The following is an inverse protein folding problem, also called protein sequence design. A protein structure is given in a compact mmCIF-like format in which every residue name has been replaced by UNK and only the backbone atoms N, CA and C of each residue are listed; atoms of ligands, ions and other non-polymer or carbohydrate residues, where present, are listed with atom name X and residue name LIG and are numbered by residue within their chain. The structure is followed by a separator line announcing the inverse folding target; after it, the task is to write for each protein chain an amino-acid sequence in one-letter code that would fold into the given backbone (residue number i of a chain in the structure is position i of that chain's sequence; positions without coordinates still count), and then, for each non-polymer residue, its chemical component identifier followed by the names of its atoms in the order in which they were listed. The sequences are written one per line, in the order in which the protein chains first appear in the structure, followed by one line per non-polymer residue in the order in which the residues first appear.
data_IF_833745017156
#
_entry.id   IF_833745017156
#
_cell.length_a   1.000
_cell.length_b   1.000
_cell.length_c   1.000
_cell.angle_alpha   90.00
_cell.angle_beta   90.00
_cell.angle_gamma   90.00
#
_symmetry.space_group_name_H-M   'P 1'
#
loop_
_entity.id
_entity.type
_entity.pdbx_description
1 polymer ?
#
# COMPACT_ATOMS: atom_id res chain seq x y z
N UNK A 1 -19.22 22.90 12.37
CA UNK A 1 -17.81 23.00 13.18
C UNK A 1 -17.68 21.29 13.76
N UNK A 2 -18.77 21.17 14.30
CA UNK A 2 -19.06 19.89 14.69
C UNK A 2 -18.70 18.18 13.97
N UNK A 3 -19.38 18.34 12.69
CA UNK A 3 -18.57 17.63 11.35
C UNK A 3 -17.23 17.30 10.88
N UNK A 4 -16.65 18.38 11.91
CA UNK A 4 -14.89 18.93 10.79
C UNK A 4 -14.41 18.31 12.00
N UNK A 5 -14.89 18.35 13.53
CA UNK A 5 -14.27 17.61 14.47
C UNK A 5 -13.93 16.34 14.64
N UNK A 6 -15.69 15.48 14.22
CA UNK A 6 -15.49 13.97 13.65
C UNK A 6 -14.90 13.78 12.72
N UNK A 7 -14.78 14.09 11.64
CA UNK A 7 -13.89 13.55 10.50
C UNK A 7 -12.17 13.99 10.80
N UNK A 8 -11.93 14.76 11.76
CA UNK A 8 -10.29 14.56 12.17
C UNK A 8 -10.13 13.43 12.50
N UNK A 9 -10.84 13.20 13.62
CA UNK A 9 -10.80 11.47 14.66
C UNK A 9 -11.25 10.43 13.80
N UNK A 10 -12.02 10.68 12.71
CA UNK A 10 -11.90 9.35 11.62
C UNK A 10 -10.55 8.94 10.89
N UNK A 11 -10.27 10.01 10.05
CA UNK A 11 -8.95 10.63 9.61
C UNK A 11 -7.35 10.00 9.94
N UNK A 12 -7.97 10.13 11.51
CA UNK A 12 -6.61 9.62 11.80
C UNK A 12 -6.17 7.92 12.44
N UNK A 13 -7.57 7.53 12.49
CA UNK A 13 -8.04 6.01 12.67
C UNK A 13 -7.39 5.32 11.18
N UNK A 14 -7.90 5.95 9.95
CA UNK A 14 -7.59 5.49 8.63
C UNK A 14 -6.18 5.13 8.14
N UNK A 15 -5.01 5.98 8.62
CA UNK A 15 -3.83 6.13 8.40
C UNK A 15 -3.22 4.27 8.99
N UNK A 16 -3.64 3.85 9.97
CA UNK A 16 -3.16 2.80 10.56
C UNK A 16 -3.85 1.48 9.66
N UNK A 17 -4.40 1.55 8.44
CA UNK A 17 -5.14 -0.02 8.25
C UNK A 17 -4.69 -0.51 6.64
N UNK A 18 -3.30 -0.23 6.01
CA UNK A 18 -3.09 0.15 4.63
C UNK A 18 -1.76 -1.00 4.52
N UNK A 19 -0.84 -1.61 5.63
CA UNK A 19 0.82 -1.72 5.57
C UNK A 19 0.78 -2.76 6.74
N UNK A 20 -0.01 -3.78 6.48
CA UNK A 20 0.19 -4.96 7.22
C UNK A 20 1.19 -5.96 7.01
N UNK A 21 2.01 -5.98 6.55
CA UNK A 21 3.11 -7.01 5.89
C UNK A 21 3.81 -7.66 7.64
N UNK A 22 3.00 -9.07 8.09
CA UNK A 22 4.35 -9.20 8.88
C UNK A 22 5.89 -9.57 8.76
N UNK A 23 6.55 -9.24 9.19
CA UNK A 23 8.19 -9.88 9.01
C UNK A 23 8.45 -10.54 10.33
N UNK A 24 8.28 -12.19 10.39
CA UNK A 24 8.51 -12.73 11.78
C UNK A 24 9.89 -13.11 12.01
N UNK A 25 10.81 -11.98 12.71
CA UNK A 25 11.75 -11.94 13.11
C UNK A 25 12.15 -13.01 14.13
N UNK A 26 12.94 -14.27 13.58
CA UNK A 26 13.41 -15.07 14.57
C UNK A 26 14.01 -14.74 16.34
N UNK A 27 13.69 -15.42 17.18
CA UNK A 27 13.73 -15.43 18.30
C UNK A 27 15.49 -15.65 18.62
N UNK A 28 16.20 -15.50 19.18
CA UNK A 28 17.26 -16.29 20.00
C UNK A 28 17.28 -16.56 21.53
N UNK A 29 17.87 -17.76 21.96
CA UNK A 29 17.46 -18.02 23.32
C UNK A 29 17.66 -17.65 24.38
N UNK A 30 16.84 -17.28 25.61
CA UNK A 30 17.30 -17.40 27.10
C UNK A 30 17.59 -16.48 27.90
N UNK A 31 16.70 -15.95 28.65
CA UNK A 31 16.86 -15.50 29.97
C UNK A 31 15.60 -15.55 30.81
N UNK A 32 15.77 -16.69 31.88
CA UNK A 32 14.50 -16.63 32.56
C UNK A 32 14.39 -15.86 33.79
N UNK A 33 13.40 -15.88 34.64
CA UNK A 33 12.51 -14.69 34.97
C UNK A 33 12.09 -14.25 36.07
N UNK A 34 11.41 -12.76 36.09
CA UNK A 34 11.21 -11.58 37.02
C UNK A 34 9.79 -11.58 37.24
N UNK A 35 8.78 -11.94 38.14
CA UNK A 35 7.43 -11.00 38.96
C UNK A 35 6.55 -10.76 38.05
N UNK A 36 5.08 -11.41 38.04
CA UNK A 36 4.15 -11.28 37.33
C UNK A 36 3.68 -10.02 38.45
N UNK A 37 3.09 -8.78 37.28
CA UNK A 37 1.99 -8.10 38.02
C UNK A 37 0.97 -7.76 36.63
N UNK A 38 -0.40 -8.41 37.06
CA UNK A 38 -1.95 -8.69 36.49
C UNK A 38 -1.98 -7.70 35.91
N UNK A 39 -2.24 -7.92 34.46
CA UNK A 39 -3.00 -7.14 33.34
C UNK A 39 -4.48 -7.90 33.32
N UNK A 40 -5.17 -7.17 33.41
CA UNK A 40 -6.31 -7.45 33.01
C UNK A 40 -6.98 -7.69 31.64
N UNK A 41 -7.05 -8.98 30.83
CA UNK A 41 -6.92 -9.24 29.83
C UNK A 41 -8.14 -8.52 29.22
N UNK A 42 -8.63 -7.47 28.15
CA UNK A 42 -9.95 -7.14 27.09
C UNK A 42 -10.54 -8.50 26.88
N UNK A 43 -11.03 -9.11 26.75
CA UNK A 43 -11.89 -9.60 25.80
C UNK A 43 -12.12 -9.97 24.37
N UNK A 44 -11.51 -10.92 23.99
CA UNK A 44 -11.54 -11.08 22.84
C UNK A 44 -12.90 -11.21 22.21
N UNK A 45 -13.76 -10.73 21.57
CA UNK A 45 -14.81 -11.04 20.52
C UNK A 45 -14.80 -12.50 19.77
N UNK A 46 -15.31 -13.21 20.10
CA UNK A 46 -15.05 -14.93 19.49
C UNK A 46 -15.95 -14.53 18.26
N UNK A 47 -15.93 -14.62 16.87
CA UNK A 47 -16.38 -14.54 15.23
C UNK A 47 -16.87 -16.27 15.59
N UNK A 48 -18.17 -15.96 15.47
CA UNK A 48 -19.36 -17.10 16.06
C UNK A 48 -19.11 -18.32 14.46
N UNK A 49 -18.38 -18.81 14.25
CA UNK A 49 -18.13 -19.73 13.29
C UNK A 49 -19.36 -20.89 12.55
N UNK A 50 -20.40 -20.30 12.42
CA UNK A 50 -21.17 -21.91 12.31
C UNK A 50 -20.73 -22.69 11.45
N UNK A 51 -20.26 -24.05 12.48
CA UNK A 51 -20.03 -24.96 11.93
C UNK A 51 -20.95 -25.61 11.03
N UNK A 52 -20.63 -25.52 9.70
CA UNK A 52 -21.85 -26.49 8.94
C UNK A 52 -20.72 -27.72 8.72
N UNK A 53 -21.29 -29.23 9.14
CA UNK A 53 -20.60 -30.29 8.88
C UNK A 53 -20.96 -30.76 7.54
N UNK A 54 -19.79 -30.66 6.49
CA UNK A 54 -20.07 -31.02 5.27
C UNK A 54 -18.91 -31.87 5.40
N UNK A 55 -18.21 -33.27 4.89
CA UNK A 55 -17.43 -34.06 4.84
C UNK A 55 -17.01 -33.77 2.84
N UNK A 56 -16.22 -32.69 2.80
CA UNK A 56 -16.04 -32.80 1.23
C UNK A 56 -14.59 -33.28 1.06
N UNK A 57 -14.03 -34.05 0.41
CA UNK A 57 -12.93 -34.31 -0.02
C UNK A 57 -12.01 -33.02 -0.41
N UNK A 58 -11.03 -32.64 0.23
CA UNK A 58 -10.26 -31.49 -0.10
C UNK A 58 -9.66 -31.95 -1.39
N UNK A 59 -10.06 -31.59 -2.39
CA UNK A 59 -9.04 -31.76 -3.94
C UNK A 59 -8.32 -30.44 -3.39
N UNK A 60 -7.69 -30.04 -3.51
CA UNK A 60 -6.98 -28.93 -3.83
C UNK A 60 -6.52 -27.79 -4.91
N UNK A 61 -7.68 -27.15 -5.17
CA UNK A 61 -8.32 -26.19 -6.11
C UNK A 61 -8.14 -24.95 -5.44
N UNK A 62 -7.54 -24.59 -5.22
CA UNK A 62 -7.79 -22.74 -4.89
C UNK A 62 -8.61 -22.65 -5.83
N UNK A 63 -10.40 -22.81 -5.27
CA UNK A 63 -11.34 -21.64 -6.01
C UNK A 63 -10.73 -20.41 -6.03
N UNK A 64 -10.38 -20.00 -7.43
CA UNK A 64 -10.26 -18.71 -8.05
C UNK A 64 -11.59 -18.48 -8.05
N UNK A 65 -11.86 -17.50 -7.06
CA UNK A 65 -13.01 -16.49 -6.81
C UNK A 65 -13.21 -16.12 -8.12
N UNK A 66 -14.29 -16.45 -9.30
CA UNK A 66 -14.47 -15.97 -10.38
C UNK A 66 -14.78 -14.22 -10.37
N UNK A 67 -14.12 -13.70 -11.48
CA UNK A 67 -14.15 -12.46 -11.56
C UNK A 67 -15.90 -11.68 -11.47
N UNK A 68 -16.03 -11.08 -10.94
CA UNK A 68 -17.37 -10.76 -10.74
C UNK A 68 -18.05 -10.02 -11.73
N UNK A 69 -17.32 -9.16 -12.48
CA UNK A 69 -17.69 -8.85 -14.23
C UNK A 69 -17.83 -10.24 -15.10
N UNK A 70 -17.17 -11.31 -15.22
CA UNK A 70 -17.22 -12.45 -16.06
C UNK A 70 -18.32 -13.21 -15.54
N UNK A 71 -19.14 -12.96 -14.52
CA UNK A 71 -20.78 -13.53 -14.33
C UNK A 71 -21.60 -13.41 -14.67
N UNK A 72 -22.55 -13.94 -15.53
CA UNK A 72 -23.73 -13.90 -15.86
C UNK A 72 -24.64 -12.76 -15.04
N UNK A 73 -25.56 -12.23 -15.54
CA UNK A 73 -26.21 -11.11 -14.90
C UNK A 73 -27.08 -11.70 -13.94
N UNK A 74 -27.57 -12.70 -14.03
CA UNK A 74 -28.32 -13.60 -12.93
C UNK A 74 -27.47 -14.13 -11.55
N UNK A 75 -26.06 -14.41 -11.60
CA UNK A 75 -25.41 -14.44 -11.11
C UNK A 75 -24.72 -13.26 -10.06
N UNK A 76 -24.17 -12.19 -10.84
CA UNK A 76 -23.99 -10.67 -10.45
C UNK A 76 -25.28 -10.69 -9.62
N UNK A 77 -26.44 -10.29 -10.07
CA UNK A 77 -27.91 -10.14 -9.26
C UNK A 77 -27.46 -10.36 -7.73
N UNK A 78 -27.88 -11.94 -8.20
CA UNK A 78 -27.23 -12.71 -6.86
C UNK A 78 -26.68 -12.19 -5.67
N UNK A 79 -25.44 -11.85 -6.38
CA UNK A 79 -24.64 -11.44 -5.36
C UNK A 79 -24.70 -10.47 -4.93
N UNK A 80 -25.37 -9.20 -5.39
CA UNK A 80 -25.86 -7.98 -5.20
C UNK A 80 -26.86 -8.04 -3.60
N UNK A 81 -27.86 -8.92 -4.10
CA UNK A 81 -28.66 -9.20 -3.24
C UNK A 81 -28.47 -9.94 -1.99
N UNK A 82 -27.10 -11.02 -2.48
CA UNK A 82 -26.56 -10.60 -1.14
C UNK A 82 -26.32 -10.29 -0.07
N UNK A 83 -25.17 -9.71 -0.89
CA UNK A 83 -24.29 -8.74 -0.53
C UNK A 83 -25.16 -7.35 0.42
N UNK A 84 -26.26 -7.16 -0.15
CA UNK A 84 -27.26 -6.52 0.40
C UNK A 84 -28.18 -6.93 1.57
N UNK A 85 -28.45 -8.34 2.05
CA UNK A 85 -28.36 -8.81 2.60
C UNK A 85 -27.79 -8.77 4.13
N UNK A 86 -26.48 -9.27 3.67
CA UNK A 86 -25.59 -9.21 4.57
C UNK A 86 -25.18 -8.11 5.47
N UNK A 87 -24.93 -7.09 4.27
CA UNK A 87 -25.17 -5.84 5.04
C UNK A 87 -26.29 -5.10 5.84
N UNK A 88 -27.53 -5.29 5.90
CA UNK A 88 -28.41 -5.20 6.46
C UNK A 88 -28.33 -6.02 7.98
N UNK A 89 -28.25 -7.28 8.18
CA UNK A 89 -27.49 -7.96 8.95
C UNK A 89 -26.94 -7.28 9.98
N UNK A 90 -25.26 -6.49 9.59
CA UNK A 90 -24.92 -6.30 9.96
C UNK A 90 -25.08 -4.75 10.86
N UNK A 91 -25.69 -3.95 9.45
CA UNK A 91 -26.19 -2.49 10.51
C UNK A 91 -27.20 -2.78 11.33
N UNK A 92 -28.17 -3.92 11.53
CA UNK A 92 -29.16 -4.12 12.62
C UNK A 92 -28.32 -4.15 13.70
N UNK A 93 -27.38 -5.20 13.62
CA UNK A 93 -26.55 -5.72 14.69
C UNK A 93 -25.60 -4.46 15.41
N UNK A 94 -25.13 -3.70 14.30
CA UNK A 94 -24.26 -2.51 15.25
C UNK A 94 -25.63 -1.48 15.55
N UNK A 95 -26.44 -1.36 15.09
CA UNK A 95 -28.05 -0.03 15.75
C UNK A 95 -28.07 -0.81 16.92
N UNK A 96 -28.26 -2.51 17.43
CA UNK A 96 -28.79 -2.94 18.81
C UNK A 96 -27.23 -2.73 19.59
N UNK A 97 -26.25 -3.26 19.26
CA UNK A 97 -24.98 -3.38 20.12
C UNK A 97 -24.51 -1.90 20.38
N UNK A 98 -24.92 -1.03 19.59
CA UNK A 98 -24.32 0.75 19.64
C UNK A 98 -25.69 1.32 20.35
N UNK A 99 -26.43 0.79 20.82
CA UNK A 99 -28.26 1.66 20.86
C UNK A 99 -28.18 2.63 19.50
N UNK A 100 -28.07 2.42 18.88
CA UNK A 100 -28.01 3.65 17.56
C UNK A 100 -29.55 3.40 16.98
N UNK A 101 -30.30 4.44 16.70
CA UNK A 101 -31.03 4.24 15.03
C UNK A 101 -30.36 4.51 13.76
N UNK A 102 -29.91 3.59 13.22
CA UNK A 102 -29.33 3.96 11.80
C UNK A 102 -30.47 4.06 10.45
N UNK A 103 -30.28 4.33 9.66
CA UNK A 103 -31.37 4.91 8.51
C UNK A 103 -31.06 3.33 7.72
N UNK A 104 -32.93 3.11 7.14
CA UNK A 104 -32.81 1.65 5.92
C UNK A 104 -31.90 2.21 4.83
N UNK A 105 -31.26 0.80 4.88
CA UNK A 105 -30.60 1.13 3.48
C UNK A 105 -31.35 1.34 2.34
N UNK A 106 -30.36 2.07 1.45
CA UNK A 106 -31.22 2.32 0.24
C UNK A 106 -31.01 0.51 -0.64
N UNK A 107 -32.18 0.25 -1.39
CA UNK A 107 -31.95 -0.23 -2.39
C UNK A 107 -30.28 -0.31 -3.68
N UNK A 108 -29.45 -1.07 -3.48
CA UNK A 108 -28.42 -1.14 -4.66
C UNK A 108 -28.87 -1.61 -5.96
N UNK A 109 -27.68 -1.02 -6.66
CA UNK A 109 -27.58 -1.71 -7.67
C UNK A 109 -26.52 -2.34 -8.63
N UNK A 110 -25.25 -1.66 -7.32
CA UNK A 110 -23.83 -1.96 -8.29
C UNK A 110 -23.90 -2.64 -6.70
N UNK A 111 -22.36 -3.63 -6.70
CA UNK A 111 -21.32 -3.67 -5.85
C UNK A 111 -20.85 -2.76 -5.55
N UNK A 112 -20.35 -1.66 -6.21
CA UNK A 112 -20.13 -0.32 -6.26
C UNK A 112 -20.63 0.33 -5.76
N UNK A 113 -22.09 0.32 -5.79
CA UNK A 113 -22.76 1.18 -4.75
C UNK A 113 -22.92 0.81 -3.35
N UNK A 114 -23.14 0.22 -3.18
CA UNK A 114 -22.64 -1.11 -1.87
C UNK A 114 -21.53 -0.59 -1.12
N UNK A 115 -20.10 -0.49 -2.43
CA UNK A 115 -19.54 -0.16 -1.39
C UNK A 115 -18.60 1.42 -1.30
N UNK A 116 -19.59 2.11 -1.50
CA UNK A 116 -20.06 3.55 -1.43
C UNK A 116 -20.85 3.98 -0.56
N UNK A 117 -21.60 3.19 -0.12
CA UNK A 117 -22.29 3.53 0.72
C UNK A 117 -21.22 3.14 2.44
N UNK A 118 -20.67 2.47 2.12
CA UNK A 118 -19.84 1.42 3.21
C UNK A 118 -18.59 2.70 4.11
N UNK A 119 -18.46 3.81 2.93
CA UNK A 119 -17.83 4.56 3.06
C UNK A 119 -18.30 6.42 3.06
N UNK A 120 -19.36 6.31 2.87
CA UNK A 120 -19.89 7.74 3.40
C UNK A 120 -20.31 7.76 4.45
N UNK A 121 -20.58 9.31 4.66
CA UNK A 121 -21.48 9.96 5.88
C UNK A 121 -22.53 9.42 5.79
N UNK A 122 -23.04 8.56 7.43
CA UNK A 122 -24.20 7.88 7.81
C UNK A 122 -24.71 8.57 9.05
N UNK A 123 -26.37 9.06 8.95
CA UNK A 123 -26.85 9.80 9.72
C UNK A 123 -27.17 9.04 10.78
N UNK A 124 -27.12 8.84 11.96
CA UNK A 124 -27.27 8.34 13.39
C UNK A 124 -28.00 8.60 14.27
N UNK A 125 -28.51 8.70 15.30
CA UNK A 125 -28.90 8.81 15.96
C UNK A 125 -29.56 8.03 17.25
N UNK A 126 -29.10 8.18 18.58
CA UNK A 126 -29.49 7.66 19.84
C UNK A 126 -30.79 6.74 19.67
N UNK A 127 -30.71 5.14 20.15
CA UNK A 127 -32.11 4.43 20.09
C UNK A 127 -33.12 5.47 21.29
N UNK A 128 -34.49 5.15 21.01
CA UNK A 128 -35.46 5.88 21.67
C UNK A 128 -35.69 5.17 22.83
N UNK A 129 -35.51 3.73 23.17
CA UNK A 129 -35.66 2.94 24.63
C UNK A 129 -34.20 2.86 24.90
N UNK A 130 -33.10 3.49 24.67
CA UNK A 130 -31.65 3.92 25.25
C UNK A 130 -31.81 3.98 26.41
N UNK A 131 -32.87 4.70 27.25
CA UNK A 131 -32.44 4.78 28.61
C UNK A 131 -33.21 3.82 29.63
N UNK A 132 -34.16 2.86 29.28
CA UNK A 132 -34.53 1.46 29.61
C UNK A 132 -33.50 0.31 30.28
N UNK A 133 -32.71 0.32 29.47
CA UNK A 133 -31.69 -1.00 29.85
C UNK A 133 -30.93 -0.92 30.72
N UNK A 134 -30.57 -1.43 32.27
CA UNK A 134 -29.57 -1.65 33.07
C UNK A 134 -28.74 -2.66 32.38
N UNK A 135 -27.70 -2.36 31.67
CA UNK A 135 -26.59 -3.21 31.78
C UNK A 135 -25.80 -3.72 32.83
N UNK A 136 -26.28 -5.03 33.33
CA UNK A 136 -24.93 -5.71 34.66
C UNK A 136 -23.89 -5.87 33.93
N UNK A 137 -22.90 -5.25 34.08
CA UNK A 137 -21.72 -5.48 33.89
C UNK A 137 -20.96 -6.16 35.49
N UNK A 138 -20.94 -7.22 36.04
CA UNK A 138 -20.57 -7.75 37.58
C UNK A 138 -21.16 -6.88 38.43
N UNK A 139 -20.99 -7.16 39.34
CA UNK A 139 -21.89 -6.25 40.47
C UNK A 139 -21.86 -5.00 41.25
N UNK A 140 -21.48 -4.50 40.06
CA UNK A 140 -21.53 -3.02 40.10
C UNK A 140 -22.18 -1.99 38.70
N UNK A 141 -23.71 -1.74 39.50
CA UNK A 141 -24.65 -1.66 38.63
C UNK A 141 -23.71 0.42 38.72
N UNK A 142 -23.55 0.78 37.30
CA UNK A 142 -23.21 2.10 37.51
C UNK A 142 -24.38 2.63 36.41
N UNK A 143 -25.30 3.42 36.74
CA UNK A 143 -26.24 4.37 36.06
C UNK A 143 -25.56 5.56 35.52
N UNK A 144 -25.11 4.93 34.35
CA UNK A 144 -25.16 5.85 33.15
C UNK A 144 -26.02 6.75 32.67
N UNK A 145 -25.86 8.03 32.82
CA UNK A 145 -26.85 9.12 32.34
C UNK A 145 -26.49 9.30 30.86
N UNK A 146 -27.94 8.56 30.38
CA UNK A 146 -27.47 8.78 28.78
C UNK A 146 -27.59 10.08 28.00
N UNK A 147 -26.48 10.76 27.77
CA UNK A 147 -26.72 11.78 26.88
C UNK A 147 -27.49 11.71 25.60
N UNK A 148 -28.09 12.30 25.21
CA UNK A 148 -29.41 13.08 23.53
C UNK A 148 -28.06 12.96 22.91
N UNK A 149 -27.16 12.54 22.77
CA UNK A 149 -26.05 12.84 21.37
C UNK A 149 -24.96 11.54 21.38
N UNK A 150 -25.00 11.11 20.06
CA UNK A 150 -23.76 9.96 19.78
C UNK A 150 -22.76 10.50 20.20
N UNK A 151 -22.05 9.23 20.59
CA UNK A 151 -20.77 9.32 21.11
C UNK A 151 -19.62 9.23 19.91
N UNK A 152 -18.47 10.58 19.89
CA UNK A 152 -17.31 10.15 18.86
C UNK A 152 -17.06 8.65 18.31
N UNK A 153 -16.63 7.43 19.59
CA UNK A 153 -16.65 6.27 19.22
C UNK A 153 -17.80 5.41 18.63
N UNK A 154 -19.11 5.70 18.77
CA UNK A 154 -20.18 4.96 18.29
C UNK A 154 -20.17 4.91 16.62
N UNK A 155 -19.56 6.38 16.26
CA UNK A 155 -19.19 6.77 14.88
C UNK A 155 -17.67 5.94 13.80
N UNK A 156 -16.17 6.55 15.12
CA UNK A 156 -15.86 5.24 14.56
C UNK A 156 -15.92 3.76 14.69
N UNK A 157 -16.80 3.01 15.41
CA UNK A 157 -16.84 1.47 15.63
C UNK A 157 -17.89 1.38 14.29
N UNK A 158 -18.73 2.28 13.77
CA UNK A 158 -19.90 2.11 12.79
C UNK A 158 -19.05 2.13 11.76
N UNK A 159 -18.30 3.35 11.04
CA UNK A 159 -17.04 3.41 10.13
C UNK A 159 -16.43 2.38 9.92
N UNK A 160 -15.44 2.03 10.54
CA UNK A 160 -14.92 0.92 11.11
C UNK A 160 -15.03 -0.57 10.54
N UNK A 161 -16.54 -0.81 11.23
CA UNK A 161 -17.40 -1.94 11.10
C UNK A 161 -17.61 -2.09 9.27
N UNK A 162 -18.33 -0.87 8.90
CA UNK A 162 -19.07 -0.88 7.32
C UNK A 162 -17.22 -1.01 6.84
N UNK A 163 -16.27 -0.45 6.72
CA UNK A 163 -15.08 0.15 5.79
C UNK A 163 -14.68 -1.54 6.06
N UNK A 164 -14.95 -2.31 6.94
CA UNK A 164 -13.87 -3.56 7.36
C UNK A 164 -15.37 -4.66 6.31
N UNK A 165 -16.31 -4.70 6.45
CA UNK A 165 -17.43 -4.83 5.59
C UNK A 165 -16.91 -4.85 3.75
N UNK A 166 -16.97 -3.49 3.23
CA UNK A 166 -16.67 -3.63 1.99
C UNK A 166 -15.08 -4.22 1.46
N UNK A 167 -14.50 -4.23 2.43
CA UNK A 167 -13.13 -5.20 2.43
C UNK A 167 -13.65 -6.65 1.62
N UNK A 168 -14.46 -7.54 2.53
CA UNK A 168 -15.43 -8.68 2.20
C UNK A 168 -16.00 -9.05 0.46
N UNK A 169 -16.17 -7.80 -0.38
CA UNK A 169 -17.11 -7.41 -1.75
C UNK A 169 -16.30 -7.82 -2.21
N UNK A 170 -17.21 -8.29 -3.17
CA UNK A 170 -16.29 -8.86 -4.28
C UNK A 170 -15.52 -7.70 -5.41
N UNK A 171 -14.49 -7.88 -6.54
CA UNK A 171 -14.44 -6.97 -6.59
C UNK A 171 -14.02 -7.73 -8.49
N UNK A 172 -14.46 -6.72 -9.45
CA UNK A 172 -13.87 -6.75 -10.64
C UNK A 172 -12.39 -6.86 -10.73
N UNK A 173 -12.34 -7.37 -12.06
CA UNK A 173 -10.68 -7.48 -12.62
C UNK A 173 -10.48 -5.93 -13.09
N UNK A 174 -8.57 -6.03 -12.77
CA UNK A 174 -8.43 -4.74 -14.32
C UNK A 174 -8.38 -5.23 -15.23
N UNK A 175 -8.52 -4.64 -16.31
CA UNK A 175 -8.53 -4.22 -17.45
C UNK A 175 -7.28 -4.25 -17.85
N UNK A 176 -6.33 -5.84 -17.82
CA UNK A 176 -5.26 -5.89 -18.50
C UNK A 176 -4.90 -5.53 -20.01
N UNK A 177 -5.92 -5.10 -21.05
CA UNK A 177 -5.83 -4.70 -22.09
C UNK A 177 -5.28 -3.16 -21.96
N UNK A 178 -5.96 -2.48 -20.98
CA UNK A 178 -6.02 -0.73 -21.17
C UNK A 178 -4.81 -0.91 -20.37
N UNK A 179 -4.25 -1.65 -19.56
CA UNK A 179 -2.96 -1.68 -19.27
C UNK A 179 -1.52 -2.03 -20.20
N UNK A 180 -1.65 -3.20 -21.08
CA UNK A 180 -0.90 -3.17 -22.19
C UNK A 180 -0.48 -1.79 -22.96
N UNK A 181 -2.02 -1.40 -23.35
CA UNK A 181 -1.96 -0.03 -23.66
C UNK A 181 -1.53 0.92 -23.19
N UNK A 182 -1.37 1.47 -22.28
CA UNK A 182 -0.83 2.20 -21.48
C UNK A 182 0.96 1.85 -20.83
N UNK A 183 0.95 1.08 -21.00
CA UNK A 183 2.73 0.54 -21.22
C UNK A 183 3.10 0.72 -22.34
N UNK A 184 2.48 0.42 -23.63
CA UNK A 184 3.43 0.67 -24.79
C UNK A 184 3.73 1.92 -25.30
N UNK A 185 3.39 2.57 -24.32
CA UNK A 185 3.18 4.58 -25.11
C UNK A 185 3.92 5.10 -24.06
N UNK A 186 5.39 5.64 -25.07
CA UNK A 186 5.94 6.24 -24.30
C UNK A 186 5.83 7.61 -23.83
N UNK A 187 6.30 8.38 -23.26
CA UNK A 187 5.86 9.55 -22.21
C UNK A 187 6.96 10.42 -22.48
N UNK A 188 6.65 11.81 -22.47
CA UNK A 188 7.53 12.81 -22.91
C UNK A 188 8.34 13.10 -21.75
N UNK A 189 9.85 13.13 -21.47
CA UNK A 189 10.60 14.06 -20.56
C UNK A 189 10.94 15.18 -20.33
N UNK A 190 10.75 15.53 -19.31
CA UNK A 190 11.25 16.70 -18.88
C UNK A 190 12.76 17.23 -18.68
N UNK A 191 13.15 18.05 -19.74
CA UNK A 191 14.90 17.86 -19.33
C UNK A 191 15.57 18.95 -18.41
N UNK A 192 14.88 19.48 -17.88
CA UNK A 192 14.80 20.41 -16.35
C UNK A 192 14.52 19.59 -15.55
N UNK A 193 13.69 18.44 -15.66
CA UNK A 193 13.42 18.18 -14.68
C UNK A 193 14.94 16.48 -14.20
N UNK A 194 15.02 16.10 -15.64
CA UNK A 194 16.33 15.11 -15.22
C UNK A 194 17.98 16.16 -15.57
N UNK A 195 17.88 17.38 -15.60
CA UNK A 195 19.36 17.83 -14.75
C UNK A 195 19.24 18.01 -13.33
N UNK A 196 18.03 18.54 -13.01
CA UNK A 196 17.51 18.08 -11.34
C UNK A 196 18.04 17.32 -11.09
N UNK A 197 17.79 16.31 -11.51
CA UNK A 197 17.86 14.58 -11.12
C UNK A 197 19.15 14.51 -11.11
N UNK A 198 20.15 14.99 -12.07
CA UNK A 198 21.43 14.72 -11.92
C UNK A 198 22.10 15.44 -10.89
N UNK A 199 21.91 16.29 -10.81
CA UNK A 199 22.44 17.21 -9.83
C UNK A 199 22.12 16.55 -8.33
N UNK A 200 21.04 16.19 -7.78
CA UNK A 200 20.27 16.11 -6.70
C UNK A 200 20.72 14.68 -6.02
N UNK A 201 21.05 13.84 -7.06
CA UNK A 201 21.17 12.46 -6.68
C UNK A 201 22.57 12.61 -5.84
N UNK A 202 23.27 13.36 -6.82
CA UNK A 202 25.13 12.93 -5.54
C UNK A 202 25.02 13.60 -4.32
N UNK A 203 24.48 14.70 -3.61
CA UNK A 203 24.16 14.91 -2.47
C UNK A 203 22.89 13.88 -1.81
N UNK A 204 22.33 13.38 -2.25
CA UNK A 204 21.20 11.73 -1.86
C UNK A 204 22.44 10.67 -1.26
N UNK A 205 22.89 10.66 -2.54
CA UNK A 205 23.53 9.42 -2.44
C UNK A 205 25.81 9.96 -2.19
N UNK A 206 25.79 10.29 -1.49
CA UNK A 206 26.93 10.71 -0.69
C UNK A 206 28.01 9.27 -1.15
N UNK A 207 29.80 9.24 -2.04
CA UNK A 207 30.20 8.40 -1.89
C UNK A 207 30.54 7.47 -0.54
N UNK A 208 30.59 6.15 -0.33
CA UNK A 208 30.42 4.99 0.31
C UNK A 208 29.23 4.85 0.95
N UNK A 209 27.72 5.09 -0.07
CA UNK A 209 26.50 4.72 0.27
C UNK A 209 26.57 3.32 0.40
N UNK A 210 27.30 2.72 -0.65
CA UNK A 210 27.09 1.45 -1.27
C UNK A 210 28.06 0.18 -0.77
N UNK A 211 29.36 0.55 0.55
CA UNK A 211 30.42 -0.06 1.51
C UNK A 211 29.32 -1.25 1.59
N UNK A 212 28.26 -0.96 2.07
CA UNK A 212 27.93 -2.56 2.23
C UNK A 212 27.12 -3.98 1.50
N UNK A 213 27.45 -3.84 0.34
CA UNK A 213 27.02 -4.03 -0.92
C UNK A 213 27.35 -5.79 -0.38
N UNK A 214 28.75 -6.24 -0.56
CA UNK A 214 29.32 -7.41 -0.32
C UNK A 214 28.85 -7.94 1.15
N UNK A 215 28.27 -7.83 2.33
CA UNK A 215 27.27 -8.23 3.39
C UNK A 215 26.17 -8.43 3.05
N UNK A 216 25.34 -7.47 1.96
CA UNK A 216 23.82 -7.93 1.58
C UNK A 216 23.85 -9.11 1.06
N UNK A 217 24.93 -9.20 -0.33
CA UNK A 217 25.11 -10.45 -0.62
C UNK A 217 25.22 -11.86 -0.21
N UNK A 218 25.59 -11.80 0.82
CA UNK A 218 26.42 -12.73 1.98
C UNK A 218 24.90 -13.04 2.39
N UNK A 219 23.89 -12.07 2.88
CA UNK A 219 22.81 -12.38 3.75
C UNK A 219 21.59 -12.37 2.24
N UNK A 220 22.16 -12.49 1.62
CA UNK A 220 20.62 -12.51 0.06
C UNK A 220 19.69 -13.30 0.88
N UNK A 221 18.35 -13.47 0.71
CA UNK A 221 17.74 -14.52 0.80
C UNK A 221 16.29 -14.74 -0.68
N UNK A 222 16.50 -15.65 -0.65
CA UNK A 222 15.68 -15.69 -2.02
C UNK A 222 13.92 -15.96 -1.36
N UNK A 223 12.90 -15.06 -1.78
CA UNK A 223 11.49 -15.69 -1.45
C UNK A 223 10.97 -17.21 -1.58
N UNK A 224 9.56 -17.22 -0.94
CA UNK A 224 8.76 -18.42 -1.32
C UNK A 224 7.60 -17.79 -2.13
N UNK A 225 7.80 -16.85 -3.08
CA UNK A 225 6.76 -16.01 -4.01
C UNK A 225 6.94 -17.03 -5.01
N UNK A 226 5.74 -16.84 -6.23
CA UNK A 226 6.01 -17.17 -7.70
C UNK A 226 7.13 -16.59 -8.30
N UNK A 227 7.68 -17.00 -9.58
CA UNK A 227 8.60 -16.74 -10.42
C UNK A 227 8.31 -17.29 -11.57
N UNK A 228 8.88 -16.87 -13.07
CA UNK A 228 8.35 -16.98 -14.07
C UNK A 228 9.05 -18.65 -14.71
N UNK A 229 10.33 -19.24 -14.09
CA UNK A 229 10.44 -20.78 -14.83
C UNK A 229 9.63 -22.08 -13.79
N UNK A 230 8.74 -21.17 -12.85
CA UNK A 230 8.00 -22.26 -12.01
C UNK A 230 7.41 -23.41 -12.70
N UNK A 231 7.57 -24.63 -12.58
CA UNK A 231 7.01 -25.50 -13.46
C UNK A 231 5.89 -26.42 -13.22
N UNK A 232 5.85 -26.52 -11.82
CA UNK A 232 4.97 -27.35 -10.71
C UNK A 232 4.24 -26.03 -9.59
N UNK A 233 3.23 -26.17 -9.56
CA UNK A 233 2.49 -25.56 -8.85
C UNK A 233 3.28 -25.08 -6.64
N UNK A 234 4.03 -26.58 -6.52
CA UNK A 234 4.15 -26.08 -5.36
C UNK A 234 5.54 -25.64 -5.04
N UNK A 235 6.76 -25.64 -6.19
CA UNK A 235 7.54 -24.57 -6.18
C UNK A 235 7.64 -23.40 -5.61
N UNK A 236 8.64 -23.02 -5.04
CA UNK A 236 8.93 -21.61 -4.40
C UNK A 236 9.97 -21.56 -5.13
N UNK A 237 10.27 -20.18 -5.47
CA UNK A 237 11.61 -19.94 -5.92
C UNK A 237 12.69 -20.05 -4.95
N UNK A 238 12.65 -20.20 -3.47
CA UNK A 238 14.21 -20.40 -2.79
C UNK A 238 14.23 -22.15 -2.80
N UNK A 239 13.06 -23.02 -3.06
CA UNK A 239 13.39 -24.14 -3.31
C UNK A 239 14.19 -23.95 -4.65
N UNK A 240 13.99 -23.77 -5.79
CA UNK A 240 14.04 -23.35 -7.27
C UNK A 240 15.81 -23.26 -7.35
N UNK A 241 16.19 -22.02 -6.35
CA UNK A 241 17.53 -21.71 -6.27
C UNK A 241 18.16 -22.77 -5.37
N UNK A 242 17.52 -23.15 -4.28
CA UNK A 242 18.59 -24.16 -3.74
C UNK A 242 19.09 -25.49 -4.73
N UNK A 243 17.94 -25.91 -5.04
CA UNK A 243 17.42 -27.37 -6.32
C UNK A 243 18.55 -27.04 -7.76
N UNK A 244 18.42 -26.27 -8.20
CA UNK A 244 18.76 -26.02 -9.48
C UNK A 244 19.83 -25.03 -9.88
N UNK A 245 20.55 -23.83 -8.81
CA UNK A 245 21.70 -23.23 -9.21
C UNK A 245 22.42 -23.00 -7.92
N UNK A 246 21.96 -23.73 -6.78
CA UNK A 246 23.08 -23.66 -5.10
C UNK A 246 23.93 -21.97 -5.12
N UNK A 247 23.96 -21.97 -4.32
CA UNK A 247 23.54 -20.81 -2.99
C UNK A 247 25.20 -19.92 -3.60
N UNK A 248 26.16 -20.52 -3.74
CA UNK A 248 27.24 -19.98 -3.64
C UNK A 248 27.30 -19.52 -5.33
N UNK A 249 26.69 -19.95 -6.48
CA UNK A 249 26.42 -19.50 -7.60
C UNK A 249 25.70 -18.55 -7.64
N UNK A 250 24.76 -18.25 -6.62
CA UNK A 250 23.76 -17.45 -6.53
C UNK A 250 24.58 -16.38 -6.25
N UNK A 251 24.90 -16.23 -5.14
CA UNK A 251 25.68 -14.96 -5.16
C UNK A 251 26.43 -14.67 -5.79
N UNK A 252 27.57 -15.15 -6.33
CA UNK A 252 28.33 -14.80 -7.54
C UNK A 252 27.83 -14.07 -8.45
N UNK A 253 26.10 -14.81 -8.98
CA UNK A 253 25.50 -14.00 -9.75
C UNK A 253 25.08 -12.65 -8.94
N UNK A 254 25.29 -12.52 -7.72
CA UNK A 254 24.65 -10.86 -6.86
C UNK A 254 26.15 -10.17 -6.80
N UNK A 255 27.36 -10.67 -6.88
CA UNK A 255 28.52 -9.89 -7.40
C UNK A 255 28.37 -9.34 -8.16
N UNK A 256 28.52 -10.22 -9.43
CA UNK A 256 29.00 -9.89 -10.82
C UNK A 256 27.92 -9.11 -11.49
N UNK A 257 26.55 -9.29 -11.47
CA UNK A 257 25.70 -9.35 -12.16
C UNK A 257 25.69 -10.54 -13.03
N UNK A 258 24.01 -10.59 -13.76
CA UNK A 258 23.29 -11.74 -14.61
C UNK A 258 22.47 -11.11 -15.47
N UNK A 259 22.90 -11.64 -16.67
CA UNK A 259 21.39 -11.45 -17.48
C UNK A 259 20.72 -12.20 -17.20
N UNK A 260 19.18 -12.21 -17.31
CA UNK A 260 18.60 -13.00 -17.08
C UNK A 260 17.05 -12.05 -18.16
N UNK A 261 16.34 -13.32 -18.33
CA UNK A 261 15.10 -12.73 -18.77
C UNK A 261 14.05 -12.13 -18.52
N UNK A 262 14.01 -10.59 -19.34
CA UNK A 262 13.28 -9.60 -18.83
C UNK A 262 11.60 -9.31 -19.00
N UNK A 263 11.24 -10.83 -19.10
CA UNK A 263 9.59 -10.95 -19.67
C UNK A 263 9.16 -10.81 -18.14
N UNK A 264 8.18 -10.76 -17.72
CA UNK A 264 7.02 -10.37 -16.42
C UNK A 264 6.02 -10.69 -17.33
N UNK A 265 4.98 -12.14 -16.53
CA UNK A 265 4.03 -12.49 -16.32
C UNK A 265 2.54 -11.05 -15.47
N UNK A 266 1.82 -10.45 -16.11
CA UNK A 266 0.56 -9.96 -15.37
C UNK A 266 -0.08 -11.13 -14.39
N UNK A 267 -0.38 -10.75 -13.37
CA UNK A 267 -0.89 -11.56 -12.02
C UNK A 267 -1.97 -10.89 -11.49
N UNK A 268 -2.94 -11.34 -11.61
CA UNK A 268 -4.30 -10.31 -10.45
C UNK A 268 -4.13 -10.91 -9.05
N UNK A 269 -3.33 -9.73 -8.09
CA UNK A 269 -3.73 -10.27 -6.35
C UNK A 269 -4.91 -9.80 -6.10
N UNK A 270 -5.54 -10.55 -5.21
CA UNK A 270 -6.85 -9.75 -4.44
C UNK A 270 -6.30 -9.82 -3.27
N UNK A 271 -6.67 -8.82 -2.50
CA UNK A 271 -6.27 -8.45 -1.10
C UNK A 271 -7.21 -7.70 -0.85
N UNK A 272 -7.98 -7.92 0.26
CA UNK A 272 -8.59 -6.80 1.18
C UNK A 272 -9.74 -6.08 0.17
N UNK A 273 -10.86 -6.92 -0.76
CA UNK A 273 -11.41 -5.75 -1.52
C UNK A 273 -11.43 -5.20 -2.40
N UNK A 274 -9.89 -5.59 -3.16
CA UNK A 274 -9.02 -4.43 -3.82
C UNK A 274 -8.34 -5.72 -5.07
N UNK A 275 -8.71 -5.68 -6.13
CA UNK A 275 -7.67 -6.61 -7.31
C UNK A 275 -6.52 -5.11 -7.55
N UNK A 276 -4.89 -5.78 -7.38
CA UNK A 276 -4.48 -5.31 -7.81
C UNK A 276 -3.26 -5.82 -8.68
N UNK A 277 -3.26 -5.29 -9.96
CA UNK A 277 -2.07 -6.53 -11.28
C UNK A 277 -0.69 -6.05 -10.19
N UNK A 278 -0.08 -7.15 -10.39
CA UNK A 278 1.31 -7.67 -9.82
C UNK A 278 1.70 -8.34 -10.89
N UNK A 279 3.84 -8.05 -10.94
CA UNK A 279 4.28 -8.80 -11.95
C UNK A 279 4.72 -9.92 -11.10
N UNK A 280 4.83 -11.15 -12.14
CA UNK A 280 6.02 -12.35 -11.95
C UNK A 280 6.98 -12.11 -12.78
N UNK A 281 8.31 -12.24 -12.19
CA UNK A 281 9.19 -12.27 -13.12
C UNK A 281 10.11 -13.28 -12.46
N UNK A 282 11.46 -13.39 -13.10
CA UNK A 282 12.33 -14.54 -13.70
C UNK A 282 12.95 -14.57 -11.90
N UNK A 283 13.09 -15.88 -11.58
CA UNK A 283 14.14 -15.97 -10.30
C UNK A 283 15.46 -14.91 -9.71
N UNK A 284 16.02 -15.05 -11.36
CA UNK A 284 17.29 -14.43 -11.39
C UNK A 284 16.83 -12.55 -10.72
N UNK A 285 16.16 -12.58 -10.99
CA UNK A 285 15.59 -10.60 -10.04
C UNK A 285 15.97 -10.90 -8.80
N UNK A 286 15.84 -11.72 -8.31
CA UNK A 286 16.40 -11.73 -6.77
C UNK A 286 17.43 -11.08 -6.58
N UNK A 287 18.77 -11.15 -7.43
CA UNK A 287 19.76 -10.91 -7.82
C UNK A 287 20.03 -9.53 -7.44
N UNK A 288 18.99 -8.77 -7.96
CA UNK A 288 18.52 -7.37 -7.51
C UNK A 288 18.69 -6.92 -6.23
N UNK A 289 18.35 -8.39 -5.07
CA UNK A 289 17.51 -7.63 -3.74
C UNK A 289 18.72 -6.79 -2.47
N UNK A 290 19.79 -7.12 -3.10
CA UNK A 290 20.96 -6.73 -2.51
C UNK A 290 21.06 -5.35 -2.66
N UNK A 291 21.08 -4.75 -3.85
CA UNK A 291 20.81 -3.22 -4.16
C UNK A 291 19.40 -2.61 -4.13
N UNK A 292 18.45 -3.43 -3.88
CA UNK A 292 17.47 -2.80 -3.56
C UNK A 292 17.26 -2.57 -2.06
N UNK A 293 17.92 -3.08 -1.29
CA UNK A 293 17.79 -3.50 -0.18
C UNK A 293 19.08 -2.06 0.63
N UNK A 294 19.82 -1.87 0.24
CA UNK A 294 20.72 -1.09 0.05
C UNK A 294 20.53 0.11 -0.34
N UNK A 295 19.59 0.31 -1.62
CA UNK A 295 19.14 1.35 -1.86
C UNK A 295 17.89 1.92 -0.43
N UNK A 296 17.34 1.05 -0.56
CA UNK A 296 16.07 1.61 0.87
C UNK A 296 16.48 2.03 2.31
N UNK A 297 17.45 1.11 2.48
CA UNK A 297 18.29 1.81 3.97
C UNK A 297 18.48 2.75 4.16
N UNK A 298 19.58 3.23 2.93
CA UNK A 298 20.17 4.69 2.39
C UNK A 298 19.77 5.27 2.40
N UNK A 299 18.34 5.36 1.87
CA UNK A 299 17.22 6.88 2.01
C UNK A 299 16.26 6.78 3.07
N UNK A 300 16.38 5.75 3.82
CA UNK A 300 15.23 4.88 5.32
C UNK A 300 16.52 6.17 6.38
N UNK A 301 17.66 6.32 6.28
CA UNK A 301 18.31 7.39 7.07
C UNK A 301 18.18 8.85 6.90
N UNK A 302 17.23 8.76 5.37
CA UNK A 302 16.60 10.55 5.79
C UNK A 302 15.70 10.99 5.78
N UNK A 303 15.56 11.72 6.72
CA UNK A 303 14.52 12.67 7.46
C UNK A 303 12.73 12.59 6.64
N UNK A 304 12.51 12.44 5.49
CA UNK A 304 12.17 12.76 4.43
C UNK A 304 11.15 10.97 4.44
N UNK A 305 12.17 10.13 4.76
CA UNK A 305 11.38 8.52 4.60
C UNK A 305 10.75 8.33 5.54
N UNK A 306 9.59 7.76 5.03
CA UNK A 306 8.52 7.22 6.63
C UNK A 306 8.88 5.63 6.22
N UNK A 307 9.97 5.09 7.13
CA UNK A 307 9.68 3.53 6.94
C UNK A 307 8.85 2.68 7.61
N UNK A 308 7.84 1.65 7.43
CA UNK A 308 6.82 0.94 8.14
C UNK A 308 5.82 1.81 8.12
N UNK A 309 5.35 1.45 9.56
CA UNK A 309 4.00 1.99 10.01
C UNK A 309 4.59 3.31 10.72
N UNK A 310 3.35 4.43 10.64
CA UNK A 310 3.14 5.98 10.65
C UNK A 310 3.10 5.77 12.12
N UNK A 311 4.23 6.65 12.97
CA UNK A 311 4.16 6.46 14.37
C UNK A 311 4.10 8.05 14.54
N UNK A 312 3.41 8.51 15.91
CA UNK A 312 3.54 10.25 16.25
C UNK A 312 4.73 10.75 16.07
N UNK A 313 5.64 9.82 16.52
CA UNK A 313 6.88 11.11 16.47
C UNK A 313 7.92 10.98 15.24
N UNK A 314 7.14 10.18 14.49
CA UNK A 314 7.89 10.55 13.11
C UNK A 314 7.37 11.89 12.68
N UNK A 315 6.14 12.30 13.07
CA UNK A 315 5.57 13.77 12.68
C UNK A 315 6.10 14.93 13.61
N UNK A 316 7.22 14.69 14.37
CA UNK A 316 7.21 15.71 15.47
C UNK A 316 7.59 17.05 15.22
N UNK A 317 7.53 17.56 13.65
CA UNK A 317 8.16 18.71 12.78
C UNK A 317 6.57 18.92 12.58
N UNK A 318 5.76 18.49 12.02
CA UNK A 318 4.17 18.79 11.56
C UNK A 318 3.65 19.42 12.81
N UNK A 319 3.73 20.64 13.34
CA UNK A 319 3.47 21.45 13.96
C UNK A 319 2.38 22.66 13.26
N UNK A 320 1.32 22.57 14.06
CA UNK A 320 0.06 23.71 12.98
C UNK A 320 1.29 25.16 13.33
N UNK A 321 1.16 25.50 11.78
CA UNK A 321 1.57 27.16 12.04
C UNK A 321 0.53 27.82 10.91
N UNK A 322 0.16 29.15 11.57
CA UNK A 322 -0.79 30.02 11.07
C UNK A 322 -0.41 30.12 9.24
N UNK A 323 -1.20 30.36 8.34
CA UNK A 323 -1.09 30.82 6.96
C UNK A 323 -0.34 29.29 6.72
N UNK A 324 -0.05 28.28 6.93
CA UNK A 324 0.40 26.91 6.49
C UNK A 324 -0.37 26.39 6.78
N UNK A 325 -0.74 25.06 5.55
CA UNK A 325 -1.25 23.95 5.50
C UNK A 325 -0.60 22.62 5.21
N UNK A 326 -1.26 21.48 5.52
CA UNK A 326 -1.10 20.07 5.00
C UNK A 326 -1.46 19.80 4.37
N UNK A 327 -0.60 19.48 3.60
CA UNK A 327 -1.13 18.30 2.12
C UNK A 327 -0.85 16.59 2.52
N UNK A 328 -1.99 16.24 2.03
CA UNK A 328 -1.74 14.52 2.48
C UNK A 328 -2.17 14.20 0.64
N UNK A 329 -1.20 13.83 0.22
CA UNK A 329 -1.01 13.63 -1.39
C UNK A 329 -1.15 12.31 -1.65
N UNK A 330 -2.06 11.63 -2.83
CA UNK A 330 -2.05 10.58 -3.40
C UNK A 330 -1.93 10.55 -4.72
N UNK A 331 -1.74 9.43 -5.48
CA UNK A 331 -1.49 9.42 -6.67
C UNK A 331 -2.17 8.74 -7.58
N UNK A 332 -2.80 8.98 -8.68
CA UNK A 332 -3.36 8.15 -9.68
C UNK A 332 -2.74 7.12 -10.61
N UNK A 333 -2.83 6.08 -9.94
CA UNK A 333 -1.74 4.62 -10.33
C UNK A 333 -0.73 4.87 -10.68
N UNK A 334 0.46 5.34 -9.43
CA UNK A 334 1.48 6.01 -9.61
C UNK A 334 2.24 5.33 -10.36
N UNK A 335 2.73 4.15 -9.89
CA UNK A 335 3.69 3.09 -10.75
C UNK A 335 3.51 2.83 -12.39
N UNK A 336 1.59 2.78 -12.62
CA UNK A 336 1.80 2.75 -13.88
C UNK A 336 1.94 3.98 -14.69
N UNK A 337 2.00 5.31 -14.09
CA UNK A 337 1.94 6.45 -14.37
C UNK A 337 3.47 6.69 -14.75
N UNK A 338 4.36 6.46 -14.24
CA UNK A 338 6.31 6.76 -14.41
C UNK A 338 6.33 6.91 -15.70
N UNK A 339 6.92 7.93 -15.93
CA UNK A 339 7.74 8.02 -17.12
C UNK A 339 8.86 6.97 -16.81
N UNK A 340 9.13 6.33 -17.76
CA UNK A 340 10.41 5.27 -17.77
C UNK A 340 11.56 5.56 -18.24
N UNK A 341 11.47 6.49 -19.07
CA UNK A 341 13.17 7.46 -19.27
C UNK A 341 13.54 8.14 -17.76
N UNK A 342 12.65 8.89 -17.38
CA UNK A 342 12.97 9.48 -15.88
C UNK A 342 13.58 8.10 -14.44
N UNK A 343 12.99 7.52 -14.62
CA UNK A 343 13.14 5.96 -13.63
C UNK A 343 14.73 5.36 -14.41
N UNK A 344 14.91 5.19 -15.77
CA UNK A 344 16.05 4.98 -16.31
C UNK A 344 17.29 5.93 -16.01
N UNK A 345 16.54 7.31 -16.06
CA UNK A 345 17.85 8.70 -15.16
C UNK A 345 18.01 8.59 -14.09
N UNK A 346 16.96 8.25 -13.39
CA UNK A 346 17.32 8.36 -11.76
C UNK A 346 18.28 7.23 -11.65
N UNK A 347 17.82 5.84 -11.60
CA UNK A 347 18.82 4.64 -11.67
C UNK A 347 20.06 5.07 -12.01
N UNK A 348 20.43 5.61 -13.06
CA UNK A 348 21.57 5.74 -13.76
C UNK A 348 22.51 6.53 -13.06
N UNK A 349 21.49 7.79 -12.56
CA UNK A 349 22.42 8.84 -11.53
C UNK A 349 22.83 8.03 -10.58
N UNK A 350 21.97 7.49 -9.80
CA UNK A 350 22.36 6.27 -8.80
C UNK A 350 23.53 5.78 -8.96
N UNK A 351 23.80 5.10 -9.72
CA UNK A 351 24.43 3.77 -10.32
C UNK A 351 25.84 4.78 -10.30
N UNK A 352 26.02 5.84 -10.54
CA UNK A 352 27.11 6.36 -11.29
C UNK A 352 27.84 6.65 -9.83
N UNK A 353 27.07 6.80 -8.56
CA UNK A 353 27.38 7.39 -7.28
C UNK A 353 27.82 5.98 -6.80
N UNK A 354 28.10 4.66 -7.17
CA UNK A 354 28.48 3.60 -6.71
C UNK A 354 30.03 2.81 -6.97
N UNK A 355 30.29 2.30 -6.10
CA UNK A 355 31.73 1.32 -6.55
C UNK A 355 31.85 -0.37 -6.77
N UNK A 356 29.59 -0.13 -7.69
CA UNK A 356 29.25 -1.79 -7.28
C UNK A 356 30.17 -2.27 -9.17
N UNK A 357 30.26 -3.66 -9.24
CA UNK A 357 30.92 -3.83 -11.13
C UNK A 357 29.94 -3.85 -11.51
N UNK A 358 30.72 -3.49 -13.06
CA UNK A 358 29.68 -2.96 -14.39
C UNK A 358 28.58 -4.15 -14.86
N UNK A 359 28.53 -5.39 -14.44
CA UNK A 359 27.22 -6.72 -14.04
C UNK A 359 26.33 -6.19 -13.76
N UNK A 360 26.74 -5.44 -12.58
CA UNK A 360 25.59 -5.32 -11.16
C UNK A 360 24.91 -4.12 -11.43
N UNK A 361 25.59 -3.03 -12.64
CA UNK A 361 24.98 -1.75 -12.85
C UNK A 361 24.00 -2.22 -14.02
N UNK A 362 24.81 -3.02 -14.97
CA UNK A 362 23.66 -3.61 -16.28
C UNK A 362 23.05 -4.42 -15.97
N UNK A 363 22.75 -4.95 -15.39
CA UNK A 363 21.80 -6.05 -14.40
C UNK A 363 20.82 -5.04 -14.14
N UNK A 364 21.03 -4.08 -13.15
CA UNK A 364 19.92 -3.38 -12.88
C UNK A 364 19.26 -2.25 -13.85
N UNK A 365 19.91 -1.81 -14.88
CA UNK A 365 19.43 -1.35 -15.62
C UNK A 365 18.92 -1.42 -16.51
N UNK A 366 19.34 -3.33 -17.08
CA UNK A 366 18.34 -4.12 -18.17
C UNK A 366 16.93 -4.60 -17.57
N UNK A 367 17.08 -4.13 -15.98
CA UNK A 367 15.75 -4.82 -15.10
C UNK A 367 14.40 -4.17 -15.68
N UNK A 368 15.14 -2.41 -16.15
CA UNK A 368 14.00 -1.30 -16.24
C UNK A 368 13.24 -1.50 -18.11
N UNK A 369 14.02 -2.69 -18.57
CA UNK A 369 13.56 -3.05 -20.21
C UNK A 369 12.65 -4.14 -20.41
N UNK A 370 11.90 -3.95 -19.13
CA UNK A 370 10.64 -5.39 -19.33
C UNK A 370 9.89 -5.18 -20.58
N UNK A 371 9.58 -6.54 -20.64
CA UNK A 371 8.19 -7.14 -21.37
C UNK A 371 7.31 -7.54 -20.74
N UNK A 372 5.96 -7.12 -20.72
CA UNK A 372 4.96 -7.68 -19.89
C UNK A 372 3.95 -8.25 -20.70
N UNK A 373 3.66 -9.94 -20.08
CA UNK A 373 2.97 -10.95 -20.70
C UNK A 373 1.62 -10.78 -20.19
N UNK A 374 0.87 -10.94 -20.70
CA UNK A 374 -0.86 -11.79 -20.28
C UNK A 374 -1.85 -12.48 -21.45
N UNK A 375 -2.47 -13.40 -21.15
CA UNK A 375 -3.23 -14.08 -21.97
C UNK A 375 -3.17 -13.73 -23.72
N UNK A 376 -1.59 -14.45 -23.99
CA UNK A 376 -0.62 -14.24 -25.18
C UNK A 376 -0.57 -13.24 -25.91
N UNK A 377 -1.16 -11.90 -25.44
CA UNK A 377 -0.26 -10.69 -25.29
C UNK A 377 1.08 -9.98 -24.29
N UNK A 378 2.14 -9.85 -25.64
CA UNK A 378 3.26 -9.65 -25.06
C UNK A 378 3.33 -7.39 -25.26
N UNK A 379 3.82 -7.31 -24.66
CA UNK A 379 4.53 -5.82 -24.73
C UNK A 379 5.43 -4.99 -24.22
N UNK A 380 6.57 -4.58 -24.62
CA UNK A 380 7.34 -3.86 -24.64
C UNK A 380 7.07 -2.67 -23.97
N UNK A 381 7.68 -2.33 -22.78
CA UNK A 381 7.26 -1.48 -21.44
C UNK A 381 8.02 -0.17 -22.24
N UNK A 382 7.21 1.26 -22.22
CA UNK A 382 7.52 2.34 -22.89
C UNK A 382 7.82 3.10 -21.63
N UNK A 383 6.39 3.45 -20.62
CA UNK A 383 6.18 3.89 -19.33
C UNK A 383 6.01 2.58 -18.32
N UNK A 384 5.80 3.65 -17.64
CA UNK A 384 5.04 2.80 -16.11
C UNK A 384 6.44 2.17 -15.28
N UNK A 385 6.08 1.48 -14.51
CA UNK A 385 7.30 0.54 -13.16
C UNK A 385 6.44 -0.45 -12.49
N UNK A 386 6.98 -1.98 -12.96
CA UNK A 386 6.15 -2.99 -12.47
C UNK A 386 6.52 -3.54 -11.11
N UNK A 387 4.82 -3.34 -10.96
CA UNK A 387 4.72 -3.88 -9.35
C UNK A 387 5.18 -5.18 -9.14
N UNK A 388 5.85 -5.92 -8.31
CA UNK A 388 6.96 -6.74 -7.88
C UNK A 388 8.23 -6.76 -7.80
N UNK A 389 8.93 -5.85 -9.29
CA UNK A 389 10.15 -5.79 -9.39
C UNK A 389 10.98 -4.83 -7.71
N UNK A 390 12.02 -5.60 -8.24
CA UNK A 390 12.96 -5.08 -6.77
C UNK A 390 13.32 -3.94 -6.40
N UNK A 391 13.40 -2.79 -7.48
CA UNK A 391 14.21 -1.86 -7.70
C UNK A 391 12.45 -0.97 -7.78
N UNK A 392 11.75 -1.23 -7.79
CA UNK A 392 10.52 -0.32 -8.07
C UNK A 392 10.28 0.19 -6.43
N UNK A 393 10.22 -0.14 -5.47
CA UNK A 393 9.28 0.44 -4.40
C UNK A 393 10.51 1.46 -3.91
N UNK A 394 12.28 1.62 -3.86
CA UNK A 394 12.97 2.32 -3.32
C UNK A 394 12.83 3.35 -4.68
N UNK A 395 13.12 2.88 -5.96
CA UNK A 395 13.02 4.02 -6.98
C UNK A 395 11.28 4.98 -7.09
N UNK A 396 10.33 4.16 -6.38
CA UNK A 396 9.09 5.33 -6.05
C UNK A 396 9.01 6.13 -5.32
N UNK A 397 9.71 6.01 -4.03
CA UNK A 397 10.36 6.99 -3.19
C UNK A 397 11.34 8.32 -3.39
N UNK A 398 12.04 7.37 -4.30
CA UNK A 398 12.85 8.44 -4.60
C UNK A 398 12.53 9.20 -5.41
N UNK A 399 11.98 9.09 -6.93
CA UNK A 399 11.21 9.64 -7.58
C UNK A 399 9.91 10.41 -6.79
N UNK A 400 8.86 10.29 -5.74
CA UNK A 400 8.34 11.19 -4.93
C UNK A 400 9.06 12.12 -4.62
N UNK A 401 10.32 11.83 -3.79
CA UNK A 401 10.79 12.81 -3.23
C UNK A 401 11.60 13.92 -4.42
N UNK A 402 12.33 13.57 -5.51
CA UNK A 402 13.02 14.37 -5.98
C UNK A 402 11.66 15.37 -6.84
N UNK A 403 10.39 14.80 -7.62
CA UNK A 403 9.56 15.67 -8.04
C UNK A 403 8.85 16.63 -6.54
N UNK A 404 9.22 15.97 -5.44
CA UNK A 404 8.71 16.85 -4.63
C UNK A 404 9.74 18.24 -4.45
N UNK A 405 11.28 17.77 -4.37
CA UNK A 405 11.50 18.76 -4.50
C UNK A 405 12.63 19.93 -5.16
N UNK A 406 12.11 19.17 -6.33
CA UNK A 406 12.24 19.47 -7.92
C UNK A 406 10.77 20.69 -7.71
N UNK A 407 9.91 20.45 -7.15
CA UNK A 407 8.42 21.71 -6.80
C UNK A 407 9.26 23.06 -6.13
N UNK A 408 9.63 22.46 -5.28
CA UNK A 408 9.86 22.95 -3.73
C UNK A 408 11.61 24.35 -4.33
N UNK A 409 11.80 23.95 -5.23
CA UNK A 409 13.19 24.72 -5.83
C UNK A 409 12.95 26.05 -5.39
N UNK A 410 12.11 26.84 -6.51
CA UNK A 410 11.75 27.79 -6.39
C UNK A 410 12.11 28.85 -5.47
N UNK A 411 11.39 28.32 -4.23
CA UNK A 411 11.34 28.96 -2.52
C UNK A 411 12.26 28.76 -1.43
N UNK A 412 14.02 28.18 -2.46
CA UNK A 412 14.76 27.99 -1.55
C UNK A 412 15.03 27.30 -0.22
N UNK A 413 13.96 26.61 0.11
CA UNK A 413 13.65 26.29 1.75
C UNK A 413 12.77 24.61 1.08
N UNK A 414 13.10 23.62 1.32
CA UNK A 414 11.82 22.34 1.49
C UNK A 414 10.76 22.19 2.80
N UNK A 415 9.80 22.50 2.68
CA UNK A 415 9.28 22.13 3.72
C UNK A 415 9.33 21.16 4.85
N UNK A 416 8.74 20.20 5.58
CA UNK A 416 9.00 19.43 6.44
C UNK A 416 8.13 18.04 5.39
N UNK A 417 8.60 17.11 5.18
CA UNK A 417 8.15 16.26 4.35
C UNK A 417 8.20 14.82 4.80
N UNK A 418 6.82 13.91 4.72
CA UNK A 418 7.13 12.27 4.82
C UNK A 418 6.79 11.85 3.79
N UNK A 419 7.25 10.20 3.23
CA UNK A 419 7.03 9.80 2.10
C UNK A 419 7.58 8.40 2.37
N UNK A 420 5.98 7.56 1.59
CA UNK A 420 6.23 6.10 2.04
C UNK A 420 5.99 5.41 0.51
N UNK A 421 6.28 5.39 -0.07
CA UNK A 421 5.98 4.59 -1.44
C UNK A 421 5.36 5.83 -1.91
N UNK A 422 4.21 5.94 -2.44
CA UNK A 422 3.28 6.97 -3.27
C UNK A 422 2.55 8.03 -2.50
N UNK A 423 2.03 7.46 -1.06
CA UNK A 423 1.91 8.16 -0.04
C UNK A 423 3.04 9.25 0.07
N UNK A 424 2.34 10.48 0.09
CA UNK A 424 3.22 11.94 0.86
C UNK A 424 2.55 12.78 1.92
N UNK A 425 2.73 13.25 2.13
CA UNK A 425 2.48 14.42 3.54
C UNK A 425 3.48 15.37 3.52
N UNK A 426 2.80 16.58 3.63
CA UNK A 426 3.83 17.74 4.22
C UNK A 426 3.37 18.97 4.22
N UNK A 427 3.53 19.80 4.94
CA UNK A 427 3.22 21.36 5.56
C UNK A 427 3.71 22.40 5.03
N UNK A 428 3.22 23.38 4.39
CA UNK A 428 3.72 24.26 3.46
C UNK A 428 2.77 25.35 3.21
N UNK A 429 3.36 26.51 2.74
CA UNK A 429 2.26 27.60 2.68
C UNK A 429 1.45 27.11 1.56
N UNK A 430 -0.13 27.71 1.12
CA UNK A 430 -0.41 27.38 -0.02
C UNK A 430 -0.46 27.86 -1.66
N UNK A 431 1.00 28.61 -2.02
CA UNK A 431 1.40 29.06 -2.82
C UNK A 431 2.57 28.15 -3.76
N UNK A 432 3.21 27.03 -2.13
CA UNK A 432 3.99 25.94 -2.18
C UNK A 432 3.03 24.73 -3.04
N UNK A 433 1.72 24.25 -2.06
CA UNK A 433 1.08 23.41 -2.40
C UNK A 433 0.71 23.68 -3.71
N UNK A 434 0.84 24.57 -3.94
CA UNK A 434 0.11 25.12 -5.88
C UNK A 434 0.77 24.82 -6.73
N UNK A 435 2.27 25.20 -6.10
CA UNK A 435 3.33 24.76 -7.28
C UNK A 435 3.57 23.43 -7.01
N UNK A 436 3.26 22.59 -6.31
CA UNK A 436 3.58 21.64 -6.07
C UNK A 436 2.73 20.21 -7.15
N UNK A 437 1.48 20.53 -6.59
CA UNK A 437 0.26 20.19 -7.73
C UNK A 437 0.19 20.57 -9.19
N UNK A 438 1.12 21.69 -9.72
CA UNK A 438 1.28 22.09 -10.85
C UNK A 438 2.38 21.58 -11.49
N UNK A 439 3.43 20.72 -10.73
CA UNK A 439 5.05 20.33 -11.09
C UNK A 439 5.08 19.05 -11.46
N UNK A 440 4.79 18.32 -9.91
CA UNK A 440 5.04 17.04 -10.18
C UNK A 440 4.67 15.92 -11.54
N UNK A 441 4.13 16.24 -12.28
CA UNK A 441 3.26 15.86 -13.23
C UNK A 441 5.00 15.94 -14.48
N UNK A 442 5.89 16.86 -14.29
CA UNK A 442 6.74 16.93 -14.58
C UNK A 442 7.61 16.08 -14.96
N UNK A 443 7.67 15.14 -13.32
CA UNK A 443 8.13 14.03 -12.98
C UNK A 443 7.41 12.08 -13.07
N UNK A 444 6.16 12.54 -14.05
CA UNK A 444 5.10 11.52 -14.20
C UNK A 444 4.72 10.98 -13.29
N UNK A 445 4.23 12.13 -11.96
CA UNK A 445 3.43 11.75 -11.10
C UNK A 445 1.73 12.28 -12.03
N UNK A 446 0.77 11.84 -11.61
CA UNK A 446 -0.39 12.50 -11.21
C UNK A 446 -0.97 12.28 -10.34
N UNK A 447 -1.68 13.64 -9.80
CA UNK A 447 -1.97 13.92 -8.90
C UNK A 447 -3.71 13.33 -8.62
N UNK A 448 -4.23 12.25 -7.95
CA UNK A 448 -5.59 12.13 -7.79
C UNK A 448 -6.45 12.71 -6.78
N UNK A 449 -6.93 14.04 -7.18
CA UNK A 449 -7.59 15.38 -6.95
C UNK A 449 -8.69 14.71 -6.06
N UNK A 450 -9.44 13.59 -6.01
CA UNK A 450 -10.42 13.40 -5.11
C UNK A 450 -10.29 12.55 -4.15
N UNK A 451 -8.67 12.15 -3.60
CA UNK A 451 -8.00 11.58 -2.40
C UNK A 451 -6.71 12.64 -1.90
N UNK A 452 -6.73 13.59 -2.83
CA UNK A 452 -6.10 14.44 -2.07
C UNK A 452 -6.37 15.21 -1.17
N UNK A 453 -5.74 15.88 -0.06
CA UNK A 453 -6.38 16.24 0.78
C UNK A 453 -5.48 17.72 1.16
N UNK A 454 -6.14 18.80 0.91
CA UNK A 454 -5.40 19.89 1.98
C UNK A 454 -6.17 20.63 3.02
N UNK A 455 -5.65 21.00 4.21
CA UNK A 455 -6.42 20.93 5.42
C UNK A 455 -5.18 22.23 6.19
N UNK A 456 -5.85 22.94 7.03
CA UNK A 456 -5.16 23.74 7.56
C UNK A 456 -4.89 23.08 9.25
N UNK A 457 -5.70 22.45 9.49
CA UNK A 457 -5.84 21.66 10.53
C UNK A 457 -5.10 20.43 11.33
N UNK A 458 -4.94 19.47 10.20
CA UNK A 458 -4.81 17.91 9.98
C UNK A 458 -4.21 17.19 8.82
N UNK A 459 -3.84 16.46 9.34
CA UNK A 459 -3.07 15.38 8.25
C UNK A 459 -3.48 13.92 7.62
N UNK A 460 -3.36 13.24 7.03
CA UNK A 460 -3.60 11.57 6.89
C UNK A 460 -2.64 10.51 5.96
#
# INVERSE_FOLDING_TARGET
VINDRIRTELDVAWTFGSSGSRYNVHQGPGIEPGKKKNQKSFGSIAMLSTKRNSKAKSTGRSEINPNFGSLNADRQKEIILSSQRDLQVLVDLLGRVLHLTLPTLPTFQTVADIKRFCCGPIEMSPAPDWGRHKIRYGSTTRKHKVGSKCRPRDYMTLSASLFLFRKTLPTDQPDLGKLHDKFAHAKATNPRFLAFVRHEIPNLFKEGWDQSYSDRVQRVTVGTKSFLEKEVPEETARWFVNEHVGREEFMAMCRNGRVFRNTRRLAVARKAGKARVVTVASVFQYCLTPLASMMYDHLSKKKWLLRGTAKPESFSGFCRIPGEVFVSGDYESATDNFNLDHSRAILLAVLRTTTLSVGVQSMAMASLDAEVESAGRKTRMMSGQLMGDKLSFPLLCLTNYLAFAYSMRPFGQLPPVKINGDDIVFRSTRAQADKWFGVVKDAGLVVSRGKTMISSSYFS
#
